data_IF_470903097565
#
_entry.id   IF_470903097565
#
_cell.length_a   1.000
_cell.length_b   1.000
_cell.length_c   1.000
_cell.angle_alpha   90.00
_cell.angle_beta   90.00
_cell.angle_gamma   90.00
#
_symmetry.space_group_name_H-M   'P 1'
#
loop_
_entity.id
_entity.type
_entity.pdbx_description
1 polymer ?
#
# COMPACT_ATOMS: atom_id res chain seq x y z
N UNK A 1 0.74 -5.42 -5.50
CA UNK A 1 0.84 -5.64 -3.41
C UNK A 1 0.08 -4.98 -3.17
N UNK A 2 -0.97 -4.80 -1.84
CA UNK A 2 -1.93 -4.74 -1.05
C UNK A 2 -1.64 -3.70 0.14
N UNK A 3 -2.20 -2.62 0.70
CA UNK A 3 -2.26 -2.16 1.53
C UNK A 3 -2.66 -2.02 3.13
N UNK A 4 -2.35 -2.47 4.17
CA UNK A 4 -2.77 -2.38 5.57
C UNK A 4 -2.73 -1.41 6.05
N UNK A 5 -3.93 -0.26 6.43
CA UNK A 5 -5.23 -0.66 6.22
C UNK A 5 -5.48 -0.46 4.80
N UNK A 6 -6.59 -0.86 4.12
CA UNK A 6 -7.32 -0.95 2.99
C UNK A 6 -7.76 0.14 2.62
N UNK A 7 -7.87 0.97 1.51
CA UNK A 7 -8.11 2.16 1.24
C UNK A 7 -8.85 2.25 -0.09
N UNK A 8 -9.62 3.08 0.15
CA UNK A 8 -11.25 3.03 -1.01
C UNK A 8 -10.43 3.85 -2.35
N UNK A 9 -9.85 4.35 -1.76
CA UNK A 9 -9.22 5.36 -3.35
C UNK A 9 -7.76 5.72 -2.58
N UNK A 10 -6.78 5.94 -3.90
CA UNK A 10 -5.40 6.58 -3.83
C UNK A 10 -5.31 7.75 -2.95
N UNK A 11 -6.26 8.62 -3.13
CA UNK A 11 -6.06 9.92 -2.37
C UNK A 11 -6.07 9.67 -0.96
N UNK A 12 -7.37 8.65 -0.55
CA UNK A 12 -7.21 8.64 0.76
C UNK A 12 -5.50 7.81 1.57
N UNK A 13 -5.12 6.99 0.92
CA UNK A 13 -3.76 6.67 0.81
C UNK A 13 -2.92 7.70 1.43
N UNK A 14 -2.79 8.26 0.34
CA UNK A 14 -1.59 9.86 0.58
C UNK A 14 -2.22 10.61 1.85
N UNK A 15 -3.52 11.10 1.91
CA UNK A 15 -3.89 11.77 3.12
C UNK A 15 -3.08 10.62 4.25
N UNK A 16 -3.30 9.37 4.52
CA UNK A 16 -2.89 8.79 5.37
C UNK A 16 -1.70 8.65 5.76
N UNK A 17 -0.85 8.44 4.74
CA UNK A 17 0.43 8.37 4.80
C UNK A 17 0.97 9.85 4.95
N UNK A 18 1.10 10.94 4.34
CA UNK A 18 0.92 12.04 5.23
C UNK A 18 0.77 12.95 6.17
N UNK A 19 -0.39 11.90 7.40
CA UNK A 19 -0.59 12.31 8.35
C UNK A 19 0.24 11.30 9.25
N UNK A 20 1.20 10.19 8.69
CA UNK A 20 2.16 10.05 9.43
C UNK A 20 1.46 8.42 9.91
N UNK A 21 0.17 8.09 9.16
CA UNK A 21 -0.18 7.27 9.94
C UNK A 21 0.52 5.84 9.29
N UNK A 22 0.60 4.63 9.95
CA UNK A 22 1.61 3.59 9.93
C UNK A 22 0.39 2.76 8.51
N UNK A 23 1.32 2.55 7.28
CA UNK A 23 0.49 2.06 6.33
C UNK A 23 1.53 0.72 5.58
N UNK A 24 1.43 -0.27 5.76
CA UNK A 24 1.95 -1.10 5.41
C UNK A 24 1.64 -2.05 4.09
N UNK A 25 2.81 -2.72 3.65
CA UNK A 25 2.47 -3.83 2.50
C UNK A 25 2.50 -4.88 2.23
N UNK A 26 1.71 -6.11 1.89
CA UNK A 26 1.88 -7.09 2.20
C UNK A 26 1.22 -7.26 0.55
N UNK A 27 1.58 -9.10 0.46
CA UNK A 27 0.75 -9.51 -0.45
C UNK A 27 -0.10 -11.41 -0.41
N UNK A 28 -0.95 -11.15 -0.85
CA UNK A 28 -1.75 -12.32 0.26
C UNK A 28 -1.23 -13.90 -1.08
N UNK A 29 -0.53 -13.53 -2.08
CA UNK A 29 0.12 -14.42 -2.91
C UNK A 29 0.60 -15.37 -2.55
N UNK A 30 0.37 -16.45 -2.58
CA UNK A 30 1.09 -17.91 -2.31
C UNK A 30 2.99 -17.86 -2.08
N UNK A 31 3.20 -16.92 -3.06
CA UNK A 31 5.05 -17.03 -3.40
C UNK A 31 6.19 -15.70 -2.90
N UNK A 32 5.30 -14.85 -2.20
CA UNK A 32 5.45 -13.88 -1.47
C UNK A 32 4.96 -13.50 -0.35
N UNK A 33 4.37 -14.12 0.83
CA UNK A 33 4.19 -14.53 1.88
C UNK A 33 4.07 -13.76 2.94
N UNK A 34 4.74 -12.19 2.96
CA UNK A 34 5.25 -11.56 3.85
C UNK A 34 4.82 -10.13 3.65
N UNK A 35 5.30 -9.23 4.35
CA UNK A 35 5.13 -7.77 4.81
C UNK A 35 6.93 -6.99 3.92
N UNK A 36 6.01 -6.49 3.08
CA UNK A 36 7.74 -5.45 2.53
C UNK A 36 8.44 -4.47 4.06
N UNK A 37 9.98 -4.80 4.02
CA UNK A 37 10.54 -4.32 4.56
C UNK A 37 10.72 -2.80 4.39
N UNK A 38 11.56 -2.87 2.99
CA UNK A 38 12.17 -1.35 2.44
C UNK A 38 11.48 -1.89 0.87
N UNK A 39 11.70 -1.00 0.13
CA UNK A 39 12.22 -0.56 -1.25
C UNK A 39 10.85 0.31 -1.89
N UNK A 40 10.65 0.26 -3.25
CA UNK A 40 9.77 0.48 -4.43
C UNK A 40 9.10 -0.64 -4.47
N UNK A 41 7.44 -0.09 -4.67
CA UNK A 41 6.72 -1.54 -5.18
C UNK A 41 5.52 -0.67 -5.90
N UNK A 42 4.58 -0.99 -6.81
CA UNK A 42 3.21 -0.98 -7.11
C UNK A 42 2.38 -1.70 -6.19
N UNK A 43 1.91 -0.95 -5.67
CA UNK A 43 0.63 -1.15 -4.53
C UNK A 43 -0.71 -1.28 -5.71
N UNK A 44 -1.72 -1.81 -5.32
CA UNK A 44 -3.56 -1.52 -5.83
C UNK A 44 -4.42 -1.48 -4.95
N UNK A 45 -5.19 -0.60 -4.95
CA UNK A 45 -6.74 -0.49 -3.93
C UNK A 45 -7.30 -1.83 -3.88
N UNK A 46 -8.20 -1.66 -3.06
CA UNK A 46 -9.07 -3.15 -2.10
C UNK A 46 -8.37 -4.19 -2.76
N UNK A 47 -8.65 -5.17 -2.12
CA UNK A 47 -8.82 -6.66 -2.73
C UNK A 47 -10.16 -6.65 -2.75
N UNK A 48 -11.03 -6.49 -2.12
CA UNK A 48 -12.59 -6.98 -2.06
C UNK A 48 -13.54 -5.62 -0.58
N UNK A 49 -14.33 -5.69 -0.72
CA UNK A 49 -15.54 -5.20 -2.20
C UNK A 49 -14.98 -3.86 -2.89
N UNK A 50 -15.17 -4.14 -4.19
CA UNK A 50 -14.65 -3.27 -5.04
C UNK A 50 -13.10 -3.19 -5.48
N UNK A 51 -12.89 -4.26 -5.83
CA UNK A 51 -11.08 -4.45 -6.37
C UNK A 51 -10.36 -3.49 -7.02
N UNK A 52 -9.20 -3.48 -7.23
CA UNK A 52 -8.23 -2.49 -8.28
C UNK A 52 -9.22 -1.57 -8.85
N UNK A 53 -9.67 -0.87 -7.72
CA UNK A 53 -9.95 0.86 -8.50
C UNK A 53 -8.91 1.66 -8.61
N UNK A 54 -7.99 1.74 -8.04
CA UNK A 54 -6.76 2.51 -8.14
C UNK A 54 -5.34 1.49 -8.32
N UNK A 55 -4.50 1.90 -8.47
CA UNK A 55 -2.98 2.00 -8.38
C UNK A 55 -2.03 2.92 -7.91
N UNK A 56 -0.89 2.65 -7.55
CA UNK A 56 0.17 3.63 -7.14
C UNK A 56 1.54 3.09 -6.71
N UNK A 57 2.36 3.90 -6.85
CA UNK A 57 3.71 3.34 -6.79
C UNK A 57 4.65 3.39 -5.11
N UNK A 58 4.88 3.09 -3.94
CA UNK A 58 5.02 3.92 -3.31
C UNK A 58 6.78 3.22 -2.58
N UNK A 59 6.96 3.87 -1.89
CA UNK A 59 8.17 3.42 -1.41
C UNK A 59 7.85 3.27 0.25
N UNK A 60 8.43 1.93 0.76
CA UNK A 60 8.81 1.43 1.75
C UNK A 60 9.86 1.77 2.42
N UNK A 61 10.03 1.75 3.99
CA UNK A 61 11.17 2.21 5.18
C UNK A 61 10.56 1.00 6.52
N UNK A 62 11.44 0.54 6.28
CA UNK A 62 10.84 -0.17 7.91
C UNK A 62 10.03 -0.84 8.01
N UNK A 63 8.91 -1.21 7.08
CA UNK A 63 7.81 -1.87 7.03
C UNK A 63 6.77 -1.05 6.42
N UNK A 64 6.90 0.55 6.43
CA UNK A 64 5.97 1.24 6.10
C UNK A 64 5.80 2.15 4.85
N UNK A 65 4.78 2.88 4.34
CA UNK A 65 5.08 3.09 3.13
C UNK A 65 5.67 4.75 3.64
N UNK A 66 6.49 5.37 3.42
CA UNK A 66 6.70 6.57 3.40
C UNK A 66 6.95 7.27 2.38
N UNK A 67 6.40 7.08 1.35
CA UNK A 67 6.29 7.75 -0.29
C UNK A 67 5.16 7.70 -0.85
N UNK A 68 4.26 8.08 -1.41
CA UNK A 68 3.48 7.76 -2.46
C UNK A 68 3.55 8.56 -3.98
N UNK A 69 3.88 7.58 -4.81
CA UNK A 69 3.73 8.49 -6.41
C UNK A 69 3.02 9.48 -6.93
N UNK A 70 3.30 10.53 -8.01
CA UNK A 70 1.68 11.05 -8.55
C UNK A 70 1.45 10.12 -9.14
#
# INVERSE_FOLDING_TARGET
>A
MYVEPDFKTKANLEFAVAQGQIVSVYDPGPFSGGHMINGEVDVEGPLQPGAWKWRARVTITDGKITKVFP
#
